data_IF_821141158406
#
_entry.id   IF_821141158406
#
_cell.length_a   1.000
_cell.length_b   1.000
_cell.length_c   1.000
_cell.angle_alpha   90.00
_cell.angle_beta   90.00
_cell.angle_gamma   90.00
#
_symmetry.space_group_name_H-M   'P 1'
#
loop_
_entity.id
_entity.type
_entity.pdbx_description
1 polymer ?
#
# COMPACT_ATOMS: atom_id res chain seq x y z
N UNK A 1 -36.21 -16.62 -21.30
CA UNK A 1 -36.09 -15.31 -21.70
C UNK A 1 -34.54 -15.57 -22.39
N UNK A 2 -34.30 -15.96 -23.40
CA UNK A 2 -33.06 -15.66 -24.35
C UNK A 2 -32.52 -14.38 -24.84
N UNK A 3 -31.30 -13.78 -23.80
CA UNK A 3 -31.01 -12.68 -23.69
C UNK A 3 -30.19 -12.83 -24.85
N UNK A 4 -30.77 -11.73 -25.96
CA UNK A 4 -30.06 -11.20 -27.55
C UNK A 4 -28.34 -11.56 -27.27
N UNK A 5 -27.99 -11.71 -27.98
CA UNK A 5 -26.31 -11.87 -28.59
C UNK A 5 -25.76 -10.33 -28.09
N UNK A 6 -26.49 -9.20 -28.52
CA UNK A 6 -26.14 -7.87 -27.58
C UNK A 6 -26.65 -7.41 -26.33
N UNK A 7 -27.32 -7.67 -25.75
CA UNK A 7 -27.58 -7.63 -24.48
C UNK A 7 -26.47 -8.34 -23.49
N UNK A 8 -25.27 -9.69 -23.44
CA UNK A 8 -24.28 -10.08 -22.80
C UNK A 8 -23.39 -9.57 -23.43
N UNK A 9 -23.08 -8.46 -24.84
CA UNK A 9 -21.97 -7.96 -24.46
C UNK A 9 -21.70 -6.33 -23.58
N UNK A 10 -23.13 -5.96 -24.21
CA UNK A 10 -23.33 -5.18 -22.89
C UNK A 10 -23.14 -5.08 -21.39
N UNK A 11 -23.44 -6.58 -21.13
CA UNK A 11 -23.60 -6.50 -19.38
C UNK A 11 -21.91 -6.76 -19.34
N UNK A 12 -21.14 -7.82 -19.85
CA UNK A 12 -20.00 -7.79 -20.20
C UNK A 12 -19.07 -6.58 -19.62
N UNK A 13 -19.29 -5.78 -20.75
CA UNK A 13 -18.77 -4.29 -20.70
C UNK A 13 -18.74 -3.29 -19.50
N UNK A 14 -20.34 -3.21 -19.08
CA UNK A 14 -20.81 -2.86 -17.91
C UNK A 14 -19.67 -3.53 -16.48
N UNK A 15 -19.92 -4.74 -16.66
CA UNK A 15 -18.77 -5.60 -15.43
C UNK A 15 -17.73 -5.35 -15.41
N UNK A 16 -16.96 -5.04 -16.52
CA UNK A 16 -15.71 -4.44 -16.52
C UNK A 16 -15.34 -3.31 -16.53
N UNK A 17 -16.31 -2.08 -17.13
CA UNK A 17 -15.95 -1.22 -16.22
C UNK A 17 -15.78 -1.06 -14.76
N UNK A 18 -16.92 -1.50 -14.52
CA UNK A 18 -16.95 -1.30 -12.89
C UNK A 18 -15.98 -1.74 -12.11
N UNK A 19 -15.37 -2.94 -12.66
CA UNK A 19 -14.33 -3.21 -12.01
C UNK A 19 -13.06 -2.33 -12.06
N UNK A 20 -13.08 -1.61 -14.07
CA UNK A 20 -11.74 -0.78 -13.59
C UNK A 20 -12.25 0.49 -13.13
N UNK A 21 -13.41 1.15 -13.02
CA UNK A 21 -13.68 2.22 -12.19
C UNK A 21 -13.79 2.08 -10.40
N UNK A 22 -13.85 0.98 -9.81
CA UNK A 22 -13.30 0.72 -8.52
C UNK A 22 -11.83 0.49 -8.43
N UNK A 23 -11.19 0.18 -9.40
CA UNK A 23 -9.76 0.10 -9.22
C UNK A 23 -9.48 1.27 -9.36
N UNK A 24 -9.40 1.55 -10.23
CA UNK A 24 -8.77 3.70 -9.50
C UNK A 24 -9.55 4.26 -8.42
N UNK A 25 -10.54 4.14 -7.82
CA UNK A 25 -11.11 4.87 -6.93
C UNK A 25 -10.20 4.10 -5.74
N UNK A 26 -9.95 3.52 -5.57
CA UNK A 26 -9.40 2.32 -4.82
C UNK A 26 -7.61 2.94 -4.76
N UNK A 27 -7.13 3.11 -6.18
CA UNK A 27 -5.67 4.19 -6.18
C UNK A 27 -5.82 5.82 -5.48
N UNK A 28 -6.87 6.26 -6.11
CA UNK A 28 -7.25 7.50 -5.27
C UNK A 28 -7.09 7.31 -4.10
N UNK A 29 -7.94 6.81 -3.40
CA UNK A 29 -8.15 6.82 -1.77
C UNK A 29 -6.78 6.63 -1.40
N UNK A 30 -5.99 5.46 -1.64
CA UNK A 30 -4.67 5.80 -1.57
C UNK A 30 -3.70 6.86 -1.39
N UNK A 31 -3.91 7.86 -2.53
CA UNK A 31 -3.02 8.41 -2.78
C UNK A 31 -3.66 9.99 -1.85
N UNK A 32 -4.53 10.37 -1.65
CA UNK A 32 -5.59 10.89 -0.67
C UNK A 32 -5.41 11.00 0.71
N UNK A 33 -4.87 9.74 1.24
CA UNK A 33 -5.23 9.26 2.29
C UNK A 33 -3.10 9.64 2.70
N UNK A 34 -2.24 8.99 1.46
CA UNK A 34 -0.72 9.03 1.77
C UNK A 34 -0.84 10.97 1.81
N UNK A 35 -1.13 11.86 1.26
CA UNK A 35 -1.59 13.21 0.98
C UNK A 35 -1.55 14.11 2.20
N UNK A 36 -2.70 13.49 2.92
CA UNK A 36 -3.65 13.70 4.33
C UNK A 36 -1.87 13.54 5.30
N UNK A 37 -1.54 12.41 5.46
CA UNK A 37 -0.69 11.79 6.30
C UNK A 37 0.96 12.56 5.91
N UNK A 38 1.08 13.42 4.61
CA UNK A 38 2.14 13.94 4.59
C UNK A 38 2.52 15.23 5.37
N UNK A 39 1.19 15.79 5.37
CA UNK A 39 0.66 17.10 5.48
C UNK A 39 0.85 16.99 7.01
N UNK A 40 -0.04 15.86 7.89
CA UNK A 40 0.49 16.21 9.59
C UNK A 40 1.52 15.57 10.02
N UNK A 41 2.55 14.82 9.06
CA UNK A 41 3.86 14.53 9.60
C UNK A 41 4.51 16.12 9.24
N UNK A 42 4.37 17.09 8.29
CA UNK A 42 4.90 18.10 8.27
C UNK A 42 4.22 18.86 8.95
N UNK A 43 3.02 19.38 9.45
CA UNK A 43 2.88 20.11 10.54
C UNK A 43 3.36 20.14 11.94
N UNK A 44 3.14 18.97 12.03
CA UNK A 44 3.56 18.00 13.05
C UNK A 44 5.50 18.26 13.60
N UNK A 45 6.49 17.88 12.40
CA UNK A 45 7.66 18.33 12.45
C UNK A 45 7.94 20.23 12.85
N UNK A 46 7.50 20.54 12.03
CA UNK A 46 7.11 22.54 12.63
C UNK A 46 6.63 22.80 13.74
N UNK A 47 6.01 22.34 14.67
CA UNK A 47 5.52 22.16 15.80
C UNK A 47 6.62 21.20 16.92
N UNK A 48 7.81 20.88 16.14
CA UNK A 48 8.75 19.91 16.53
C UNK A 48 10.31 20.97 16.72
N UNK A 49 10.07 22.20 16.00
CA UNK A 49 10.96 22.80 15.59
C UNK A 49 12.20 23.01 17.00
N UNK A 50 11.86 23.37 17.86
CA UNK A 50 12.50 24.00 18.66
C UNK A 50 13.54 22.50 19.24
N UNK A 51 13.42 21.13 18.87
CA UNK A 51 14.13 19.84 19.59
C UNK A 51 13.36 18.53 19.43
N UNK A 52 13.61 17.99 17.87
CA UNK A 52 12.91 16.55 17.68
C UNK A 52 12.92 15.72 18.91
N UNK A 53 13.82 15.77 19.74
CA UNK A 53 14.71 15.11 20.50
C UNK A 53 14.17 14.98 22.13
N UNK A 54 13.16 16.29 22.27
CA UNK A 54 12.84 16.59 23.71
C UNK A 54 11.84 16.19 24.15
N UNK A 55 11.87 15.62 25.51
CA UNK A 55 11.07 14.69 26.17
C UNK A 55 9.39 15.07 26.02
N UNK A 56 9.36 16.59 25.76
CA UNK A 56 7.85 16.61 25.65
C UNK A 56 7.30 16.67 24.69
N UNK A 57 7.95 16.33 23.54
CA UNK A 57 8.14 15.67 22.11
C UNK A 57 7.07 14.14 21.98
N UNK A 58 7.35 13.77 23.09
CA UNK A 58 7.06 12.27 23.22
C UNK A 58 5.36 12.22 22.51
N UNK A 59 4.54 12.68 23.11
CA UNK A 59 2.80 12.41 22.74
C UNK A 59 2.71 12.65 21.34
N UNK A 60 3.41 13.51 20.61
CA UNK A 60 2.85 14.00 18.75
C UNK A 60 3.89 12.52 18.06
N UNK A 61 4.87 12.28 18.67
CA UNK A 61 6.14 11.19 17.70
C UNK A 61 5.13 9.86 17.76
N UNK A 62 4.74 9.30 19.58
CA UNK A 62 3.90 8.75 19.78
C UNK A 62 2.73 8.53 18.62
N UNK A 63 1.94 10.07 18.93
CA UNK A 63 0.89 9.64 17.56
C UNK A 63 1.13 9.39 16.08
N UNK A 64 2.14 10.23 15.70
CA UNK A 64 2.70 9.78 14.34
C UNK A 64 2.76 8.29 13.72
N UNK A 65 3.34 7.54 15.03
CA UNK A 65 4.42 6.45 14.96
C UNK A 65 2.62 5.51 14.62
N UNK A 66 1.81 5.43 15.49
CA UNK A 66 -0.22 4.88 15.15
C UNK A 66 -0.20 5.05 14.33
N UNK A 67 -0.56 6.59 13.45
CA UNK A 67 -0.95 6.67 12.46
C UNK A 67 0.07 6.09 11.37
N UNK A 68 1.54 5.69 11.35
CA UNK A 68 2.06 5.26 10.67
C UNK A 68 1.62 3.79 10.23
N UNK A 69 1.60 3.38 11.43
CA UNK A 69 0.62 1.71 11.18
C UNK A 69 -0.20 1.78 10.95
N UNK A 70 -1.41 2.30 11.26
CA UNK A 70 -2.50 2.54 10.45
C UNK A 70 -2.45 2.93 9.13
N UNK A 71 -1.34 3.83 8.78
CA UNK A 71 -1.52 3.81 7.45
C UNK A 71 -0.68 2.16 6.22
N UNK A 72 0.08 1.72 7.40
CA UNK A 72 0.68 0.19 6.83
C UNK A 72 -0.40 -0.04 6.41
N UNK A 73 -1.45 -0.45 7.45
CA UNK A 73 -2.21 -2.05 7.81
C UNK A 73 -3.46 -0.99 6.45
N UNK A 74 -3.59 -0.04 6.49
CA UNK A 74 -4.82 0.62 5.17
C UNK A 74 -4.37 0.07 3.37
N UNK A 75 -2.73 0.56 3.79
CA UNK A 75 -2.31 0.31 1.96
C UNK A 75 -2.16 -1.36 2.40
N UNK A 76 -2.12 -1.86 3.15
CA UNK A 76 -2.12 -3.87 2.56
C UNK A 76 -3.20 -4.08 2.51
N UNK A 77 -4.33 -3.62 3.08
CA UNK A 77 -5.65 -3.53 3.17
C UNK A 77 -6.26 -3.68 1.37
N UNK A 78 -6.31 -2.10 1.26
CA UNK A 78 -6.31 -1.91 -0.29
C UNK A 78 -5.86 -2.35 -1.43
N UNK A 79 -4.37 -2.79 -0.95
CA UNK A 79 -3.58 -3.46 -2.12
C UNK A 79 -4.32 -5.09 -2.42
N UNK A 80 -5.00 -5.88 -0.85
CA UNK A 80 -5.32 -6.94 -1.24
C UNK A 80 -7.18 -6.38 -1.99
N UNK A 81 -8.02 -5.64 -1.68
CA UNK A 81 -8.77 -5.45 -2.58
C UNK A 81 -8.92 -5.23 -4.32
N UNK A 82 -7.40 -4.30 -4.20
CA UNK A 82 -7.11 -4.26 -5.58
C UNK A 82 -6.44 -4.58 -6.44
N UNK A 83 -6.49 -6.22 -5.90
CA UNK A 83 -5.62 -7.63 -6.18
C UNK A 83 -6.53 -8.50 -6.56
N UNK A 84 -7.91 -8.38 -6.11
CA UNK A 84 -9.09 -8.92 -5.75
C UNK A 84 -9.84 -8.36 -7.31
N UNK A 85 -10.12 -7.10 -7.55
CA UNK A 85 -10.56 -6.42 -8.54
C UNK A 85 -10.14 -6.82 -9.78
N UNK A 86 -8.33 -7.21 -10.04
CA UNK A 86 -7.67 -7.00 -11.07
C UNK A 86 -7.54 -8.17 -11.40
N UNK A 87 -7.48 -9.36 -10.32
CA UNK A 87 -8.02 -10.23 -10.91
C UNK A 87 -9.27 -11.13 -11.36
N UNK A 88 -10.34 -10.48 -10.92
CA UNK A 88 -11.61 -10.68 -11.35
C UNK A 88 -11.45 -10.35 -13.16
N UNK A 89 -11.22 -9.02 -13.04
CA UNK A 89 -11.19 -8.81 -14.15
C UNK A 89 -10.83 -9.27 -15.33
N UNK A 90 -9.25 -9.79 -15.24
CA UNK A 90 -8.69 -10.72 -15.76
C UNK A 90 -9.27 -11.94 -16.17
N UNK A 91 -10.21 -12.44 -15.30
CA UNK A 91 -10.81 -13.80 -15.29
C UNK A 91 -11.58 -13.60 -16.67
N UNK A 92 -12.25 -12.28 -16.30
CA UNK A 92 -13.91 -11.99 -17.77
C UNK A 92 -13.00 -11.92 -18.94
N UNK A 93 -11.38 -11.37 -19.00
CA UNK A 93 -10.79 -11.46 -20.39
C UNK A 93 -10.28 -12.60 -20.79
N UNK A 94 -9.60 -13.51 -20.02
CA UNK A 94 -9.28 -14.92 -20.66
C UNK A 94 -10.63 -15.34 -20.71
N UNK A 95 -11.69 -15.53 -19.93
CA UNK A 95 -13.30 -16.26 -20.49
C UNK A 95 -13.66 -15.82 -21.90
N UNK A 96 -13.55 -14.57 -22.83
CA UNK A 96 -13.69 -13.75 -23.63
C UNK A 96 -13.11 -13.96 -24.90
N UNK A 97 -11.85 -14.31 -24.57
CA UNK A 97 -10.66 -14.71 -25.48
C UNK A 97 -9.81 -12.68 -25.71
N UNK A 98 -9.96 -11.81 -24.97
CA UNK A 98 -9.51 -11.01 -24.92
C UNK A 98 -8.60 -10.35 -24.43
N UNK A 99 -7.86 -11.54 -24.08
CA UNK A 99 -6.48 -11.02 -23.28
C UNK A 99 -5.45 -10.57 -23.74
N UNK A 100 -5.41 -9.86 -25.49
CA UNK A 100 -4.33 -8.89 -25.89
C UNK A 100 -4.97 -7.81 -25.40
N UNK A 101 -6.46 -7.28 -24.80
CA UNK A 101 -6.53 -5.71 -24.02
C UNK A 101 -6.00 -5.90 -22.68
N UNK A 102 -5.51 -6.74 -22.08
CA UNK A 102 -4.68 -6.80 -21.20
C UNK A 102 -3.69 -5.61 -21.00
N UNK A 103 -3.23 -4.83 -20.21
CA UNK A 103 -2.30 -3.94 -20.08
C UNK A 103 -1.30 -5.00 -19.45
N UNK A 104 -0.28 -5.38 -20.72
CA UNK A 104 1.19 -5.69 -20.41
C UNK A 104 2.11 -4.45 -20.14
N UNK A 105 2.58 -4.69 -18.88
CA UNK A 105 3.62 -4.25 -18.32
C UNK A 105 4.77 -4.04 -19.18
N UNK A 106 5.48 -3.81 -19.29
CA UNK A 106 6.76 -4.03 -19.26
C UNK A 106 7.76 -5.25 -18.81
N UNK A 107 7.63 -6.16 -18.78
CA UNK A 107 8.65 -6.85 -17.88
C UNK A 107 10.05 -6.36 -18.23
N UNK A 108 10.33 -5.26 -17.51
CA UNK A 108 11.40 -4.67 -17.19
C UNK A 108 12.19 -5.53 -16.12
N UNK A 109 13.44 -5.58 -16.33
CA UNK A 109 14.81 -6.34 -15.37
C UNK A 109 14.27 -5.38 -13.93
N UNK A 110 14.63 -4.28 -14.02
CA UNK A 110 14.22 -3.12 -13.33
C UNK A 110 12.51 -3.37 -12.18
N UNK A 111 11.59 -3.60 -12.61
CA UNK A 111 10.43 -4.09 -12.88
C UNK A 111 10.00 -4.84 -11.77
N UNK A 112 11.04 -6.09 -11.24
CA UNK A 112 11.26 -7.46 -10.72
C UNK A 112 11.96 -6.96 -9.24
N UNK A 113 12.34 -5.62 -9.46
CA UNK A 113 12.98 -5.40 -8.06
C UNK A 113 12.56 -4.32 -7.59
N UNK A 114 11.82 -2.85 -8.31
CA UNK A 114 11.07 -1.98 -8.30
C UNK A 114 9.56 -2.63 -8.73
N UNK A 115 8.86 -3.25 -7.27
CA UNK A 115 7.06 -3.06 -7.72
C UNK A 115 6.61 -2.22 -7.10
N UNK A 116 5.92 -1.83 -8.29
CA UNK A 116 5.29 -0.52 -7.56
C UNK A 116 3.97 -0.42 -6.43
N UNK A 117 3.12 -1.73 -6.11
CA UNK A 117 2.69 -2.07 -5.41
C UNK A 117 3.17 -2.38 -3.91
N UNK A 118 4.34 -2.67 -3.46
CA UNK A 118 5.35 -2.40 -2.56
C UNK A 118 5.71 -0.93 -1.88
N UNK A 119 5.56 -0.12 -2.74
CA UNK A 119 6.28 1.34 -2.48
C UNK A 119 5.07 2.07 -1.52
N UNK A 120 3.89 1.79 -1.27
CA UNK A 120 3.48 2.79 -0.65
C UNK A 120 3.10 2.10 0.65
N UNK A 121 3.24 0.36 1.48
CA UNK A 121 3.82 -0.47 2.62
C UNK A 121 4.98 0.54 2.80
N UNK A 122 6.13 0.17 2.25
CA UNK A 122 7.45 0.22 2.61
C UNK A 122 7.51 1.78 2.55
N UNK A 123 7.18 3.01 2.33
CA UNK A 123 6.56 4.11 2.79
C UNK A 123 6.28 4.48 4.05
N UNK A 124 5.09 3.81 4.64
CA UNK A 124 4.64 3.63 6.04
C UNK A 124 5.83 2.89 6.76
N UNK A 125 6.49 1.53 6.66
CA UNK A 125 7.26 1.27 7.38
C UNK A 125 7.98 2.36 7.29
N UNK A 126 8.79 2.77 6.83
CA UNK A 126 9.71 3.26 6.85
C UNK A 126 9.37 4.61 7.64
N UNK A 127 8.62 5.74 7.81
CA UNK A 127 8.06 6.51 8.71
C UNK A 127 7.80 5.31 9.92
N UNK A 128 7.24 4.87 10.63
CA UNK A 128 7.52 4.09 11.70
C UNK A 128 8.37 3.82 12.41
N UNK A 129 9.69 2.97 11.94
CA UNK A 129 10.78 3.31 11.90
C UNK A 129 11.77 4.32 12.49
N UNK A 130 11.29 5.33 12.05
CA UNK A 130 11.69 6.60 11.83
C UNK A 130 11.07 7.21 13.13
N UNK A 131 9.73 7.17 13.37
CA UNK A 131 9.38 7.76 14.21
C UNK A 131 9.76 6.99 15.38
N UNK A 132 9.60 5.30 15.51
CA UNK A 132 10.28 4.50 16.75
C UNK A 132 11.44 5.35 16.96
N UNK A 133 12.59 5.18 15.90
CA UNK A 133 13.94 5.59 16.15
C UNK A 133 14.29 6.83 17.28
N UNK A 134 13.27 8.03 17.15
CA UNK A 134 12.81 8.83 17.64
C UNK A 134 12.90 8.80 19.09
N UNK A 135 11.87 8.02 18.92
CA UNK A 135 10.97 7.76 20.45
C UNK A 135 12.06 7.12 21.31
N UNK A 136 12.96 5.98 20.13
CA UNK A 136 13.68 5.38 21.49
C UNK A 136 14.99 6.79 21.69
N UNK A 137 15.42 7.55 20.81
CA UNK A 137 16.39 8.47 21.30
C UNK A 137 16.15 10.03 22.01
N UNK A 138 14.65 9.65 22.54
CA UNK A 138 14.06 10.36 23.84
C UNK A 138 14.39 9.52 24.64
N UNK A 139 14.56 8.64 24.77
CA UNK A 139 14.49 7.50 26.35
C UNK A 139 16.27 7.06 26.09
N UNK A 140 16.77 6.79 25.24
CA UNK A 140 17.75 6.22 25.61
C UNK A 140 19.59 7.08 25.66
N UNK A 141 18.93 8.45 25.03
CA UNK A 141 20.54 9.37 24.36
C UNK A 141 21.58 8.81 23.87
N UNK A 142 21.46 7.26 23.31
CA UNK A 142 22.38 6.72 22.41
C UNK A 142 22.07 6.30 21.21
N UNK A 143 22.46 6.83 20.34
CA UNK A 143 22.10 6.83 18.89
C UNK A 143 22.43 5.12 18.46
N UNK A 144 23.28 4.84 18.87
CA UNK A 144 23.64 3.37 18.04
C UNK A 144 22.38 2.35 18.42
N UNK A 145 21.88 2.31 20.53
CA UNK A 145 21.27 1.65 20.93
C UNK A 145 19.68 1.83 20.39
N UNK A 146 19.55 3.45 19.99
CA UNK A 146 18.02 3.35 19.72
C UNK A 146 17.99 3.27 17.84
N UNK A 147 19.16 3.35 17.15
CA UNK A 147 19.33 2.68 15.94
C UNK A 147 18.95 1.13 14.92
N UNK A 148 19.45 0.74 16.62
CA UNK A 148 19.79 -0.98 16.25
C UNK A 148 18.27 -1.50 15.85
N UNK A 149 17.48 -1.45 16.97
CA UNK A 149 15.88 -2.08 16.65
C UNK A 149 14.99 -1.27 15.38
N UNK A 150 15.19 -0.24 15.55
CA UNK A 150 14.23 0.27 13.89
C UNK A 150 14.69 0.05 12.59
N UNK A 151 16.18 -0.15 12.34
CA UNK A 151 16.56 -0.80 11.16
C UNK A 151 16.55 -2.13 11.30
N UNK A 152 16.87 -2.81 12.30
CA UNK A 152 16.66 -4.32 11.78
C UNK A 152 15.14 -4.92 12.12
N UNK A 153 13.39 -4.02 12.40
CA UNK A 153 12.73 -3.83 11.93
C UNK A 153 12.27 -3.30 10.83
N UNK A 154 12.90 -2.55 10.22
CA UNK A 154 12.98 -2.15 8.82
C UNK A 154 13.36 -3.18 7.57
N UNK A 155 14.17 -3.95 8.03
CA UNK A 155 14.62 -5.02 7.12
C UNK A 155 13.84 -6.27 7.40
N UNK A 156 13.85 -6.32 8.67
CA UNK A 156 12.51 -7.60 8.52
C UNK A 156 11.13 -6.73 7.90
N UNK A 157 10.72 -5.94 8.18
CA UNK A 157 9.35 -5.34 7.31
C UNK A 157 9.20 -5.38 5.91
N UNK A 158 10.30 -5.45 5.33
CA UNK A 158 10.95 -5.17 4.38
C UNK A 158 10.84 -6.34 3.66
N UNK A 159 11.79 -7.60 4.16
CA UNK A 159 11.71 -8.81 4.05
C UNK A 159 10.19 -9.25 4.01
N UNK A 160 9.41 -9.12 4.75
CA UNK A 160 7.84 -10.08 5.09
C UNK A 160 7.14 -9.26 4.01
N UNK A 161 7.07 -8.24 3.67
CA UNK A 161 6.47 -7.42 2.31
C UNK A 161 6.81 -7.93 1.23
N UNK A 162 8.05 -8.62 0.88
CA UNK A 162 8.50 -8.83 -0.39
C UNK A 162 8.26 -10.54 -0.67
N UNK A 163 8.31 -11.28 0.85
CA UNK A 163 7.84 -12.26 0.82
C UNK A 163 6.68 -12.48 0.98
N UNK A 164 5.92 -11.93 1.10
CA UNK A 164 4.70 -12.25 1.27
C UNK A 164 3.98 -12.09 -0.23
N UNK A 165 3.37 -12.84 -0.21
CA UNK A 165 2.67 -13.27 -1.61
C UNK A 165 1.28 -12.78 -1.67
N UNK A 166 1.07 -11.54 -1.22
CA UNK A 166 0.10 -10.65 -1.22
C UNK A 166 -0.40 -10.26 -2.74
N UNK A 167 0.87 -10.14 -3.63
CA UNK A 167 0.36 -10.57 -5.18
C UNK A 167 -0.76 -12.02 -5.92
N UNK A 168 -0.38 -12.99 -5.27
CA UNK A 168 -1.21 -14.20 -5.58
C UNK A 168 -2.45 -13.88 -5.73
N UNK A 169 -3.26 -13.95 -7.11
CA UNK A 169 -4.68 -13.95 -7.19
C UNK A 169 -5.11 -15.04 -5.95
N UNK A 170 -6.34 -14.58 -5.52
CA UNK A 170 -7.07 -15.57 -4.86
C UNK A 170 -7.25 -16.69 -5.59
N UNK A 171 -7.09 -17.92 -5.55
CA UNK A 171 -8.01 -18.91 -6.33
C UNK A 171 -9.30 -19.16 -6.25
N UNK A 172 -9.61 -18.42 -7.73
CA UNK A 172 -11.23 -18.33 -7.80
C UNK A 172 -11.51 -19.98 -7.52
N UNK A 173 -12.10 -20.42 -6.74
CA UNK A 173 -12.54 -21.98 -6.85
C UNK A 173 -13.58 -21.72 -7.83
N UNK A 174 -13.57 -22.66 -9.13
CA UNK A 174 -14.48 -22.84 -10.22
C UNK A 174 -16.02 -23.94 -9.16
N UNK A 175 -16.38 -22.83 -8.91
CA UNK A 175 -17.88 -23.94 -8.08
C UNK A 175 -18.75 -23.96 -9.63
#
# INVERSE_FOLDING_TARGET
MNATGNDKRDLVRAIYEQHWLHTRHVENQRLWFTNIFVILCGGSLIVMRGGLFDEVNWPIVGFLMVLSLIGLFFCLRIQSVFNAHNSAAKLILTRYGLEHYLAKCPKAVAGKFFRLSLLFPTFFLLFFCFFLFVLLQIGFHNVWKSALVPVLLFIAGTVVLCLSKYDKPVPLNED
#
